data_IF_538724838173
#
_entry.id   IF_538724838173
#
_cell.length_a   1.000
_cell.length_b   1.000
_cell.length_c   1.000
_cell.angle_alpha   90.00
_cell.angle_beta   90.00
_cell.angle_gamma   90.00
#
_symmetry.space_group_name_H-M   'P 1'
#
loop_
_entity.id
_entity.type
_entity.pdbx_description
1 polymer ?
#
# COMPACT_ATOMS: atom_id res chain seq x y z
N UNK A 1 -4.83 24.34 -16.70
CA UNK A 1 -5.82 23.86 -15.35
C UNK A 1 -4.92 23.75 -14.73
N UNK A 2 -4.95 24.50 -13.28
CA UNK A 2 -4.55 24.06 -11.89
C UNK A 2 -4.98 22.98 -11.46
N UNK A 3 -4.27 22.01 -10.95
CA UNK A 3 -4.67 20.97 -10.35
C UNK A 3 -5.79 20.94 -9.13
N UNK A 4 -5.78 22.17 -9.19
CA UNK A 4 -7.21 22.64 -7.67
C UNK A 4 -8.53 22.71 -8.94
N UNK A 5 -8.66 22.94 -10.20
CA UNK A 5 -9.83 22.85 -10.73
C UNK A 5 -10.01 21.69 -11.30
N UNK A 6 -9.30 20.65 -11.47
CA UNK A 6 -9.56 19.17 -12.13
C UNK A 6 -10.15 18.48 -11.11
N UNK A 7 -10.03 18.67 -9.65
CA UNK A 7 -10.84 17.89 -8.62
C UNK A 7 -12.29 18.33 -8.71
N UNK A 8 -12.50 19.72 -8.57
CA UNK A 8 -14.06 20.37 -8.41
C UNK A 8 -14.49 19.78 -9.53
N UNK A 9 -14.09 19.49 -10.57
CA UNK A 9 -15.47 19.04 -11.64
C UNK A 9 -15.74 17.31 -11.49
N UNK A 10 -14.60 16.71 -10.46
CA UNK A 10 -14.68 15.08 -10.16
C UNK A 10 -15.97 14.71 -9.12
N UNK A 11 -15.98 16.20 -8.01
CA UNK A 11 -16.86 15.80 -7.21
C UNK A 11 -17.76 17.23 -6.92
N UNK A 12 -19.26 17.02 -6.34
CA UNK A 12 -20.02 17.57 -5.90
C UNK A 12 -19.09 18.68 -4.94
N UNK A 13 -19.42 20.10 -4.96
CA UNK A 13 -18.72 20.96 -4.08
C UNK A 13 -19.17 20.35 -2.34
N UNK A 14 -20.43 20.24 -1.88
CA UNK A 14 -20.94 19.21 -0.76
C UNK A 14 -20.03 18.28 -0.33
N UNK A 15 -19.76 17.33 -1.31
CA UNK A 15 -18.71 16.31 -1.08
C UNK A 15 -17.53 16.76 -0.63
N UNK A 16 -16.82 18.00 -1.29
CA UNK A 16 -15.70 18.14 -0.81
C UNK A 16 -15.32 19.01 0.54
N UNK A 17 -16.37 19.66 0.69
CA UNK A 17 -16.90 20.46 1.86
C UNK A 17 -16.73 19.79 3.04
N UNK A 18 -17.72 18.41 2.96
CA UNK A 18 -17.46 17.45 4.22
C UNK A 18 -16.21 16.69 4.31
N UNK A 19 -15.56 15.97 2.91
CA UNK A 19 -13.61 15.73 3.28
C UNK A 19 -13.36 16.51 3.98
N UNK A 20 -13.18 17.97 3.59
CA UNK A 20 -12.26 18.95 4.56
C UNK A 20 -12.99 19.01 5.89
N UNK A 21 -13.81 18.95 6.35
CA UNK A 21 -13.95 18.65 7.45
C UNK A 21 -13.64 17.60 8.54
N UNK A 22 -13.48 16.32 7.93
CA UNK A 22 -12.82 15.11 8.41
C UNK A 22 -11.67 15.27 8.83
N UNK A 23 -10.57 15.88 8.11
CA UNK A 23 -9.24 16.53 8.56
C UNK A 23 -8.53 17.20 9.55
N UNK A 24 -9.85 17.90 9.94
CA UNK A 24 -9.81 18.67 11.29
C UNK A 24 -10.33 17.72 12.45
N UNK A 25 -11.17 16.61 12.29
CA UNK A 25 -11.58 15.90 13.76
C UNK A 25 -10.36 15.35 14.23
N UNK A 26 -9.69 15.85 15.37
CA UNK A 26 -8.77 14.79 16.28
C UNK A 26 -9.41 13.63 16.47
N UNK A 27 -8.48 12.48 16.30
CA UNK A 27 -8.21 11.28 16.51
C UNK A 27 -8.81 10.61 17.91
N UNK A 28 -10.08 9.83 17.09
CA UNK A 28 -11.13 8.85 17.91
C UNK A 28 -10.31 8.30 19.33
N UNK A 29 -11.69 8.55 20.08
CA UNK A 29 -11.07 7.81 21.68
C UNK A 29 -11.36 6.11 21.18
N UNK A 30 -11.31 5.28 20.23
CA UNK A 30 -11.26 3.85 20.13
C UNK A 30 -9.46 2.97 20.27
N UNK A 31 -9.67 2.88 21.56
CA UNK A 31 -8.59 2.04 22.04
C UNK A 31 -7.70 1.29 20.67
N UNK A 32 -6.17 1.53 20.30
CA UNK A 32 -5.94 0.98 19.38
C UNK A 32 -4.61 0.26 19.58
N UNK A 33 -4.54 -1.04 18.97
CA UNK A 33 -3.46 -1.36 19.49
C UNK A 33 -1.70 -0.36 18.89
N UNK A 34 -1.12 -0.06 19.73
CA UNK A 34 -0.06 0.18 19.35
C UNK A 34 1.36 -0.29 18.91
N UNK A 35 1.69 -0.03 17.30
CA UNK A 35 2.51 -0.56 16.58
C UNK A 35 3.52 0.35 15.93
N UNK A 36 3.65 1.47 16.25
CA UNK A 36 4.57 2.67 15.90
C UNK A 36 5.86 2.16 16.24
N UNK A 37 6.56 1.74 16.94
CA UNK A 37 8.02 1.41 17.15
C UNK A 37 8.19 -0.09 16.49
N UNK A 38 7.18 -0.57 15.56
CA UNK A 38 7.51 -2.45 14.83
C UNK A 38 8.00 -1.52 13.39
N UNK A 39 8.98 -2.13 13.01
CA UNK A 39 9.65 -1.78 11.58
C UNK A 39 8.37 -2.28 10.45
N UNK A 40 7.96 -0.78 9.96
CA UNK A 40 6.33 -1.28 8.90
C UNK A 40 6.95 -0.40 7.95
N UNK A 41 6.85 -0.42 6.91
CA UNK A 41 7.04 -0.14 5.08
C UNK A 41 5.98 -0.19 3.95
N UNK A 42 5.60 0.23 3.36
CA UNK A 42 4.95 -0.11 2.10
C UNK A 42 5.62 -0.11 0.86
N UNK A 43 5.22 -1.14 -0.01
CA UNK A 43 5.55 -1.36 -1.44
C UNK A 43 4.81 -1.08 -2.55
N UNK A 44 5.05 0.00 -3.37
CA UNK A 44 4.20 0.28 -4.00
C UNK A 44 4.73 0.63 -5.56
N UNK A 45 4.16 0.82 -6.72
CA UNK A 45 4.39 1.47 -8.18
C UNK A 45 5.21 2.87 -7.56
N UNK A 46 5.88 3.25 -8.41
CA UNK A 46 7.24 4.10 -8.66
C UNK A 46 5.72 5.73 -8.65
N UNK A 47 4.83 6.01 -9.32
CA UNK A 47 3.89 7.05 -9.09
C UNK A 47 3.12 6.83 -8.39
N UNK A 48 2.43 6.14 -7.46
CA UNK A 48 1.93 5.64 -6.33
C UNK A 48 1.84 7.13 -5.37
N UNK A 49 0.57 7.73 -4.91
CA UNK A 49 0.23 8.44 -3.93
C UNK A 49 -0.57 7.82 -2.62
N UNK A 50 -1.23 7.02 -2.76
CA UNK A 50 -2.39 6.25 -2.07
C UNK A 50 -1.82 5.22 -1.53
N UNK A 51 -1.14 5.13 -0.63
CA UNK A 51 -0.43 4.08 -0.24
C UNK A 51 -1.92 3.19 0.88
N UNK A 52 -2.48 2.60 0.82
CA UNK A 52 -3.66 1.65 0.93
C UNK A 52 -3.39 0.72 1.88
N UNK A 53 -2.07 -0.15 1.96
CA UNK A 53 -2.05 -1.26 2.43
C UNK A 53 -0.02 -1.05 2.92
N UNK A 54 0.00 -1.91 4.00
CA UNK A 54 1.70 -1.77 5.17
C UNK A 54 1.81 -3.26 5.29
N UNK A 55 3.15 -3.39 5.61
CA UNK A 55 3.35 -4.97 6.00
C UNK A 55 4.53 -4.54 7.50
N UNK A 56 4.71 -4.82 7.92
CA UNK A 56 5.28 -5.07 9.26
C UNK A 56 6.01 -6.33 9.46
N UNK A 57 6.94 -6.17 10.02
CA UNK A 57 8.08 -7.63 9.90
C UNK A 57 8.39 -7.35 11.68
N UNK A 58 8.51 -8.63 12.77
CA UNK A 58 9.28 -8.62 14.10
C UNK A 58 9.58 -9.75 13.78
N UNK A 59 10.54 -10.06 14.33
CA UNK A 59 11.05 -11.11 15.33
C UNK A 59 10.61 -11.86 16.51
N UNK A 60 10.02 -12.89 17.55
CA UNK A 60 9.99 -13.10 18.24
C UNK A 60 10.83 -13.61 19.35
N UNK A 61 10.63 -13.91 20.36
CA UNK A 61 11.90 -14.67 21.17
C UNK A 61 11.61 -15.99 21.36
N UNK A 62 10.76 -16.41 21.03
CA UNK A 62 10.42 -18.25 20.41
C UNK A 62 10.99 -18.52 19.02
N UNK A 63 11.82 -17.45 18.69
CA UNK A 63 12.16 -17.42 17.13
C UNK A 63 11.50 -17.94 15.97
N UNK A 64 9.99 -17.25 16.31
CA UNK A 64 9.33 -16.99 15.49
C UNK A 64 9.17 -15.67 14.39
N UNK A 65 7.88 -15.57 13.87
CA UNK A 65 8.43 -14.24 13.43
C UNK A 65 6.44 -13.61 13.51
N UNK A 66 6.39 -12.50 13.61
CA UNK A 66 5.23 -11.98 13.67
C UNK A 66 5.47 -10.77 12.30
N UNK A 67 4.41 -10.84 11.55
CA UNK A 67 4.16 -10.27 10.07
C UNK A 67 3.15 -9.90 9.98
N UNK A 68 2.83 -7.95 10.34
CA UNK A 68 1.63 -7.80 9.99
C UNK A 68 1.10 -7.10 8.87
N UNK A 69 -0.16 -7.31 8.04
CA UNK A 69 -0.57 -6.73 6.68
C UNK A 69 -1.65 -5.27 7.74
N UNK A 70 -1.53 -4.40 7.26
CA UNK A 70 -2.13 -3.60 7.46
C UNK A 70 -2.67 -2.44 6.51
N UNK A 71 -4.09 -2.44 6.58
CA UNK A 71 -4.90 -1.68 5.81
C UNK A 71 -5.19 -0.41 6.40
N UNK A 72 -5.20 0.35 5.70
CA UNK A 72 -5.96 1.61 6.14
C UNK A 72 -7.66 1.76 6.31
N UNK A 73 -7.53 2.19 7.64
CA UNK A 73 -9.01 2.38 8.68
C UNK A 73 -9.88 3.17 7.74
N UNK A 74 -10.28 3.25 6.52
CA UNK A 74 -11.37 4.34 5.96
C UNK A 74 -12.75 4.42 6.65
N UNK A 75 -12.85 3.07 7.54
CA UNK A 75 -14.41 3.64 8.50
C UNK A 75 -13.78 4.79 9.35
N UNK A 76 -12.63 4.79 9.81
CA UNK A 76 -12.49 5.60 10.38
C UNK A 76 -12.80 7.08 10.47
N UNK A 77 -12.55 7.64 9.29
CA UNK A 77 -12.66 8.80 8.69
C UNK A 77 -14.55 8.83 8.56
N UNK A 78 -14.85 7.71 7.36
CA UNK A 78 -15.82 7.58 6.57
C UNK A 78 -17.15 7.26 7.68
N UNK A 79 -18.06 8.49 7.66
CA UNK A 79 -19.16 8.12 8.07
C UNK A 79 -20.24 7.31 7.75
N UNK A 80 -21.27 6.07 7.84
CA UNK A 80 -22.45 6.07 7.17
C UNK A 80 -23.47 6.81 6.90
N UNK A 81 -24.09 7.06 5.87
CA UNK A 81 -25.01 7.75 5.68
C UNK A 81 -25.02 9.18 5.48
N UNK A 82 -23.10 9.78 5.58
CA UNK A 82 -23.27 10.54 4.69
C UNK A 82 -23.01 11.11 3.37
N UNK A 83 -23.31 12.30 2.81
CA UNK A 83 -23.00 12.79 1.52
C UNK A 83 -21.28 11.77 0.73
N UNK A 84 -20.28 12.18 2.17
CA UNK A 84 -18.94 11.51 1.01
C UNK A 84 -19.25 9.86 1.02
N UNK A 85 -20.10 9.36 1.85
CA UNK A 85 -20.33 7.78 1.92
C UNK A 85 -21.61 7.70 0.99
N UNK A 86 -22.25 8.26 0.65
CA UNK A 86 -23.37 7.74 -0.44
C UNK A 86 -22.58 7.87 -1.89
N UNK A 87 -21.69 8.87 -1.95
CA UNK A 87 -21.27 9.60 -3.39
C UNK A 87 -19.56 7.79 -3.21
N UNK A 88 -19.44 7.59 -2.34
CA UNK A 88 -18.37 6.63 -2.37
C UNK A 88 -19.16 5.05 -2.83
N UNK A 89 -20.08 5.36 -2.38
CA UNK A 89 -20.52 3.87 -2.83
C UNK A 89 -21.23 4.25 -4.21
N UNK A 90 -22.02 5.25 -4.55
CA UNK A 90 -22.30 5.45 -5.77
C UNK A 90 -21.15 4.90 -6.79
N UNK A 91 -20.09 5.23 -6.84
CA UNK A 91 -18.54 5.35 -7.23
C UNK A 91 -18.08 4.03 -7.26
N UNK A 92 -18.40 3.04 -6.27
CA UNK A 92 -17.67 1.82 -5.98
C UNK A 92 -16.68 1.32 -5.82
N UNK A 93 -15.43 2.38 -6.70
CA UNK A 93 -13.94 1.45 -7.36
C UNK A 93 -13.49 3.47 -7.51
N UNK A 94 -12.33 3.29 -7.36
CA UNK A 94 -11.40 4.29 -8.19
C UNK A 94 -11.23 3.51 -9.73
N UNK A 95 -11.20 4.88 -10.83
CA UNK A 95 -10.78 4.05 -12.07
C UNK A 95 -9.50 4.79 -12.26
N UNK A 96 -8.63 4.39 -12.93
CA UNK A 96 -7.13 4.72 -13.29
C UNK A 96 -7.45 4.57 -15.03
N UNK A 97 -7.55 5.95 -15.40
CA UNK A 97 -7.19 5.95 -17.30
C UNK A 97 -5.59 6.19 -17.29
N UNK A 98 -5.59 6.31 -18.89
CA UNK A 98 -4.46 6.70 -19.39
C UNK A 98 -3.25 8.07 -19.10
N UNK A 99 -4.07 8.66 -18.79
CA UNK A 99 -3.94 9.78 -18.42
C UNK A 99 -4.63 11.26 -17.10
N UNK A 100 -5.29 10.24 -16.41
CA UNK A 100 -5.69 10.25 -14.88
C UNK A 100 -6.54 9.41 -14.53
N UNK A 101 -6.69 9.49 -12.66
CA UNK A 101 -7.43 8.52 -11.77
C UNK A 101 -8.61 9.56 -11.44
N UNK A 102 -10.06 8.96 -11.72
CA UNK A 102 -11.16 8.91 -11.13
C UNK A 102 -11.31 8.56 -9.55
N UNK A 103 -10.80 9.05 -8.38
CA UNK A 103 -11.08 8.02 -7.27
C UNK A 103 -12.17 8.12 -6.84
N UNK A 104 -12.15 7.00 -5.95
CA UNK A 104 -13.98 6.65 -5.36
C UNK A 104 -14.02 7.94 -4.12
N UNK A 105 -12.72 7.66 -3.69
CA UNK A 105 -12.79 8.71 -2.08
C UNK A 105 -11.79 10.33 -2.89
N UNK A 106 -12.42 11.25 -2.45
CA UNK A 106 -11.13 12.68 -2.24
C UNK A 106 -10.05 12.53 -2.11
N UNK A 107 -8.99 13.22 -2.87
CA UNK A 107 -8.19 13.37 -2.31
C UNK A 107 -7.30 13.38 -1.23
N UNK A 108 -7.99 14.23 -0.46
CA UNK A 108 -7.65 14.50 0.99
C UNK A 108 -8.01 13.41 1.98
N UNK A 109 -8.22 12.53 1.76
CA UNK A 109 -8.47 11.11 2.23
C UNK A 109 -7.30 10.10 1.77
N UNK A 110 -7.62 9.97 0.09
CA UNK A 110 -6.97 8.90 -0.31
C UNK A 110 -5.90 9.26 -0.41
N UNK A 111 -4.84 10.07 -0.71
CA UNK A 111 -4.05 10.42 -0.59
C UNK A 111 -3.20 11.37 0.64
N UNK A 112 -3.63 11.77 2.07
CA UNK A 112 -3.01 12.08 2.89
C UNK A 112 -3.85 11.17 4.20
N UNK A 113 -4.74 11.57 4.56
CA UNK A 113 -5.82 10.82 6.11
C UNK A 113 -5.61 9.65 5.87
N UNK A 114 -5.91 8.87 5.00
CA UNK A 114 -5.89 7.09 5.04
C UNK A 114 -4.48 6.72 4.28
N UNK A 115 -3.68 7.33 3.64
CA UNK A 115 -2.92 6.94 2.78
C UNK A 115 -1.52 6.98 4.21
N UNK A 116 -0.85 6.05 3.81
CA UNK A 116 0.25 4.71 4.54
C UNK A 116 1.46 5.46 4.84
N UNK A 117 1.58 7.15 4.42
CA UNK A 117 2.59 7.92 4.43
C UNK A 117 3.76 7.41 5.43
N UNK A 118 4.99 7.52 4.79
CA UNK A 118 6.34 6.98 5.51
C UNK A 118 6.29 8.44 6.40
N UNK A 119 6.54 7.82 8.14
CA UNK A 119 6.74 8.72 9.34
C UNK A 119 6.17 9.47 9.48
N UNK A 120 4.29 9.01 9.50
CA UNK A 120 3.28 9.38 9.92
C UNK A 120 2.39 8.49 10.57
N UNK A 121 2.12 8.97 12.06
CA UNK A 121 1.40 7.84 12.97
C UNK A 121 -0.54 7.93 12.04
N UNK A 122 -0.53 6.53 11.28
CA UNK A 122 -1.65 6.25 10.81
C UNK A 122 -2.67 5.08 11.29
N UNK A 123 -3.86 5.34 11.40
CA UNK A 123 -4.93 4.31 12.07
C UNK A 123 -5.53 3.10 10.97
N UNK A 124 -4.79 2.18 11.19
CA UNK A 124 -5.05 0.60 10.45
C UNK A 124 -5.66 -0.10 10.90
N UNK A 125 -6.25 -1.24 10.18
CA UNK A 125 -7.11 -2.60 10.53
C UNK A 125 -6.11 -3.58 10.19
N UNK A 126 -5.68 -4.33 11.40
CA UNK A 126 -4.30 -5.30 10.71
C UNK A 126 -4.52 -6.80 10.95
N UNK A 127 -3.88 -7.58 10.57
CA UNK A 127 -3.69 -8.88 10.73
C UNK A 127 -2.63 -9.06 11.24
N UNK A 128 -2.20 -9.50 12.47
CA UNK A 128 -1.18 -9.99 12.91
C UNK A 128 -0.76 -11.28 12.62
N UNK A 129 0.32 -12.10 12.44
CA UNK A 129 0.00 -13.59 11.67
C UNK A 129 1.61 -14.03 12.28
N UNK A 130 1.43 -14.87 13.18
CA UNK A 130 2.74 -15.70 13.64
C UNK A 130 3.05 -16.61 12.96
N UNK A 131 4.11 -16.61 12.28
CA UNK A 131 4.52 -17.86 11.68
C UNK A 131 5.84 -18.59 12.45
N UNK A 132 5.85 -20.04 12.26
CA UNK A 132 7.30 -20.84 12.75
C UNK A 132 8.44 -20.46 11.33
N UNK A 133 9.66 -21.30 11.69
CA UNK A 133 10.73 -21.44 11.23
C UNK A 133 10.38 -22.23 9.84
N UNK A 134 8.96 -23.32 10.24
CA UNK A 134 8.95 -23.97 8.88
C UNK A 134 7.28 -23.34 7.74
N UNK A 135 7.64 -22.40 8.33
CA UNK A 135 5.84 -21.24 7.37
C UNK A 135 4.64 -21.43 7.66
N UNK A 136 4.46 -22.31 8.97
CA UNK A 136 3.14 -22.42 9.48
C UNK A 136 2.52 -21.37 9.92
N UNK A 137 1.27 -21.38 9.83
CA UNK A 137 0.76 -19.86 10.52
C UNK A 137 0.17 -20.96 11.77
N UNK A 138 0.64 -20.18 13.31
CA UNK A 138 0.78 -20.68 14.64
C UNK A 138 -0.54 -19.96 15.07
N UNK A 139 -1.01 -18.45 14.45
CA UNK A 139 -1.47 -17.83 15.21
C UNK A 139 -2.34 -16.94 14.50
N UNK A 140 -3.25 -16.19 14.58
CA UNK A 140 -3.71 -14.84 13.50
C UNK A 140 -4.86 -14.04 14.53
N UNK A 141 -4.38 -12.59 14.96
CA UNK A 141 -5.10 -11.79 15.27
C UNK A 141 -5.54 -10.38 14.23
N UNK A 142 -6.42 -10.23 14.58
CA UNK A 142 -7.33 -9.23 14.06
C UNK A 142 -7.94 -8.31 15.08
N UNK A 143 -7.36 -7.11 14.12
CA UNK A 143 -7.05 -5.85 15.58
C UNK A 143 -7.27 -4.27 14.68
N UNK A 144 -7.93 -3.16 15.62
CA UNK A 144 -7.60 -1.61 15.00
C UNK A 144 -6.27 -1.50 15.48
N UNK A 145 -5.30 -1.07 14.88
CA UNK A 145 -3.63 -0.38 14.98
C UNK A 145 -3.52 1.09 15.04
N UNK A 146 -2.09 1.58 15.31
CA UNK A 146 -1.73 2.39 14.87
C UNK A 146 -0.02 2.75 14.61
N UNK A 147 -0.11 2.52 13.50
CA UNK A 147 1.11 2.54 12.82
C UNK A 147 1.92 3.44 12.52
N UNK A 148 3.34 3.42 12.61
CA UNK A 148 4.24 4.70 11.96
C UNK A 148 4.72 4.21 11.32
N UNK A 149 4.76 4.54 9.39
CA UNK A 149 5.03 3.60 8.43
C UNK A 149 6.96 4.00 8.52
N UNK A 150 7.68 3.72 8.11
CA UNK A 150 9.43 3.47 8.24
C UNK A 150 10.12 4.22 7.23
N UNK A 151 9.69 3.30 6.09
CA UNK A 151 10.08 3.42 4.68
C UNK A 151 8.81 3.25 3.58
N UNK A 152 8.99 3.80 3.10
CA UNK A 152 8.16 3.71 1.26
C UNK A 152 9.08 2.84 0.62
N UNK A 153 9.13 1.73 -0.10
CA UNK A 153 9.39 0.94 -1.10
C UNK A 153 8.83 1.46 -2.44
N UNK A 154 9.45 1.04 -3.50
CA UNK A 154 8.84 0.94 -4.99
C UNK A 154 9.09 -0.50 -5.48
N UNK A 155 8.47 -1.31 -6.16
CA UNK A 155 8.30 -2.69 -6.18
C UNK A 155 9.60 -3.10 -7.30
N UNK A 156 10.34 -1.99 -7.60
CA UNK A 156 11.80 -2.14 -8.44
C UNK A 156 12.84 -2.26 -7.17
N UNK A 157 12.33 -1.30 -6.31
CA UNK A 157 13.56 -1.29 -5.52
C UNK A 157 13.28 -2.33 -4.22
N UNK A 158 12.13 -2.94 -4.06
CA UNK A 158 12.04 -4.31 -3.15
C UNK A 158 12.53 -5.37 -4.44
N UNK A 159 12.01 -5.84 -5.36
CA UNK A 159 12.71 -6.24 -6.17
C UNK A 159 14.43 -6.68 -6.42
N UNK A 160 15.07 -5.20 -6.66
CA UNK A 160 15.94 -5.39 -6.41
C UNK A 160 17.08 -5.60 -4.88
N UNK A 161 16.22 -5.67 -4.25
CA UNK A 161 16.38 -5.90 -2.64
C UNK A 161 16.71 -7.69 -2.75
N UNK A 162 15.55 -8.19 -3.32
CA UNK A 162 15.40 -9.89 -3.19
C UNK A 162 16.47 -10.64 -4.48
N UNK A 163 16.86 -9.88 -5.79
CA UNK A 163 17.71 -10.62 -7.13
C UNK A 163 19.06 -10.33 -6.02
N UNK A 164 19.79 -9.14 -5.54
CA UNK A 164 21.00 -8.85 -5.14
C UNK A 164 21.21 -8.94 -3.62
N UNK A 165 20.40 -8.89 -2.64
CA UNK A 165 20.65 -9.41 -0.96
C UNK A 165 21.37 -8.33 -0.56
N UNK A 166 20.84 -7.04 -0.97
CA UNK A 166 22.18 -5.93 -0.89
C UNK A 166 21.24 -5.10 -0.15
N UNK A 167 21.62 -3.79 0.99
CA UNK A 167 21.28 -2.65 1.16
C UNK A 167 21.12 -2.04 0.60
N UNK A 168 22.21 -1.67 -0.81
CA UNK A 168 22.88 -0.61 -1.47
C UNK A 168 21.61 -0.27 -3.08
N UNK A 169 21.29 0.35 -3.16
CA UNK A 169 20.06 1.07 -4.50
C UNK A 169 20.69 1.87 -5.25
N UNK A 170 21.41 1.45 -6.24
CA UNK A 170 21.72 2.36 -7.28
C UNK A 170 20.35 3.47 -7.74
N UNK A 171 21.09 4.22 -8.32
CA UNK A 171 19.99 5.49 -8.78
C UNK A 171 19.17 5.20 -10.10
N UNK A 172 19.40 4.78 -10.84
CA UNK A 172 18.85 3.96 -11.56
C UNK A 172 17.25 3.16 -10.96
N UNK A 173 17.30 2.55 -9.92
CA UNK A 173 16.55 1.74 -9.23
C UNK A 173 15.44 2.27 -8.30
N UNK A 174 16.14 3.54 -7.90
CA UNK A 174 15.24 4.32 -6.86
C UNK A 174 14.17 5.18 -7.61
N UNK A 175 13.33 5.41 -6.86
CA UNK A 175 12.01 6.52 -6.97
C UNK A 175 12.70 8.26 -6.85
N UNK A 176 13.43 8.33 -6.30
CA UNK A 176 14.17 9.45 -6.26
C UNK A 176 15.51 9.32 -6.87
N UNK A 177 15.60 9.02 -7.72
CA UNK A 177 17.11 8.95 -8.93
C UNK A 177 18.32 9.46 -8.31
N UNK A 178 18.20 8.85 -6.87
CA UNK A 178 20.06 9.09 -6.10
C UNK A 178 20.08 7.71 -5.34
N UNK A 179 21.30 7.42 -5.38
CA UNK A 179 21.77 6.38 -4.55
C UNK A 179 21.20 6.41 -2.84
N UNK A 180 20.79 5.60 -2.55
CA UNK A 180 20.70 5.12 -0.70
C UNK A 180 20.66 3.58 -0.43
N UNK A 181 20.77 3.76 1.05
CA UNK A 181 20.96 2.64 1.83
C UNK A 181 20.10 2.50 2.44
N UNK A 182 19.43 1.10 2.60
CA UNK A 182 18.74 0.65 3.15
C UNK A 182 19.01 0.37 4.84
N UNK A 183 18.16 -0.03 6.00
CA UNK A 183 18.79 -0.54 7.03
C UNK A 183 18.95 -2.19 7.04
N UNK A 184 19.75 -2.53 7.54
CA UNK A 184 19.71 -4.11 7.33
C UNK A 184 18.69 -5.05 8.34
N UNK A 185 17.64 -4.15 9.01
CA UNK A 185 16.21 -4.98 8.68
C UNK A 185 15.51 -5.22 8.43
N UNK A 186 15.51 -3.95 7.44
CA UNK A 186 14.53 -4.06 6.08
C UNK A 186 14.68 -4.86 5.19
N UNK A 187 16.00 -4.67 4.98
CA UNK A 187 16.56 -5.98 3.69
C UNK A 187 16.29 -7.19 4.08
N UNK A 188 16.53 -7.86 5.99
CA UNK A 188 16.75 -8.83 6.27
C UNK A 188 14.52 -9.60 6.11
N UNK A 189 14.22 -8.25 6.78
CA UNK A 189 12.39 -8.54 6.57
C UNK A 189 11.49 -8.58 4.89
N UNK A 190 12.37 -7.84 4.24
CA UNK A 190 11.86 -8.24 2.80
C UNK A 190 12.12 -9.75 2.32
N UNK A 191 13.68 -10.00 2.65
CA UNK A 191 13.95 -11.93 1.97
C UNK A 191 13.07 -12.06 2.70
N UNK A 192 12.71 -12.15 4.65
CA UNK A 192 11.83 -13.03 4.40
C UNK A 192 10.47 -12.73 4.54
N UNK A 193 10.19 -11.97 4.03
CA UNK A 193 8.57 -12.12 3.66
C UNK A 193 8.26 -12.65 2.15
N UNK A 194 9.31 -12.38 1.32
CA UNK A 194 9.56 -13.07 0.11
C UNK A 194 9.59 -14.04 -0.09
N UNK A 195 10.18 -15.14 0.71
CA UNK A 195 10.13 -16.56 1.20
C UNK A 195 9.31 -16.92 1.95
N UNK A 196 8.41 -15.96 2.61
CA UNK A 196 6.80 -16.89 3.12
C UNK A 196 6.30 -16.64 2.42
N UNK A 197 6.37 -15.69 1.61
CA UNK A 197 5.09 -15.84 0.28
C UNK A 197 5.62 -16.55 -0.59
N UNK A 198 6.51 -17.10 -1.05
CA UNK A 198 7.15 -17.77 -2.13
C UNK A 198 6.32 -19.30 -1.47
N UNK A 199 6.69 -19.36 -0.12
CA UNK A 199 6.21 -20.98 0.06
C UNK A 199 4.76 -20.56 0.47
N UNK A 200 3.95 -19.81 0.98
CA UNK A 200 2.35 -19.86 0.98
C UNK A 200 1.85 -20.08 -0.69
N UNK A 201 2.59 -19.84 -2.11
CA UNK A 201 2.11 -19.74 -3.17
C UNK A 201 2.31 -21.46 -3.43
N UNK A 202 3.41 -22.05 -2.46
CA UNK A 202 3.68 -23.35 -3.75
C UNK A 202 2.61 -23.93 -2.85
N UNK A 203 2.87 -23.88 -1.53
CA UNK A 203 1.50 -24.50 -0.87
C UNK A 203 -0.27 -24.21 -1.53
N UNK A 204 -0.22 -23.12 -2.12
CA UNK A 204 -1.69 -23.21 -2.56
C UNK A 204 -1.80 -23.61 -4.09
N UNK A 205 -0.40 -23.62 -4.47
CA UNK A 205 -0.66 -24.43 -5.76
C UNK A 205 -0.85 -25.95 -5.76
N UNK A 206 0.36 -26.57 -5.26
CA UNK A 206 -0.28 -28.10 -4.56
C UNK A 206 -1.56 -28.07 -4.33
N UNK A 207 -2.59 -27.21 -3.40
CA UNK A 207 -3.60 -27.19 -3.55
C UNK A 207 -4.92 -27.05 -4.36
N UNK A 208 -4.14 -27.05 -5.36
CA UNK A 208 -5.16 -27.05 -6.41
C UNK A 208 -5.22 -25.20 -7.20
N UNK A 209 -4.76 -24.45 -6.66
CA UNK A 209 -4.91 -23.18 -7.00
C UNK A 209 -4.41 -23.40 -8.32
N UNK A 210 -5.46 -22.36 -9.37
CA UNK A 210 -4.81 -21.98 -10.58
C UNK A 210 -4.50 -20.46 -10.63
N UNK A 211 -3.20 -20.30 -11.75
CA UNK A 211 -2.46 -18.73 -11.94
C UNK A 211 -2.49 -18.96 -13.06
N UNK A 212 -2.98 -17.39 -13.21
CA UNK A 212 -2.91 -16.80 -14.64
C UNK A 212 -1.72 -16.06 -14.77
N UNK A 213 -1.21 -16.36 -15.98
CA UNK A 213 0.15 -15.12 -16.47
C UNK A 213 -1.11 -14.18 -17.01
N UNK A 214 -1.03 -13.14 -16.59
CA UNK A 214 -1.37 -11.85 -17.67
C UNK A 214 -0.72 -11.10 -17.80
N UNK A 215 -0.28 -11.05 -19.41
CA UNK A 215 0.52 -9.66 -19.63
C UNK A 215 -0.79 -8.23 -19.64
N UNK A 216 0.00 -7.34 -19.19
CA UNK A 216 -0.70 -6.00 -18.65
C UNK A 216 -0.22 -4.83 -20.03
N UNK A 217 -0.75 -4.41 -20.69
CA UNK A 217 -0.90 -3.44 -21.53
C UNK A 217 -0.64 -2.45 -21.60
N UNK A 218 0.15 -1.73 -21.07
CA UNK A 218 -0.12 -0.15 -20.51
C UNK A 218 0.38 1.01 -22.29
N UNK A 219 -0.66 1.57 -22.41
CA UNK A 219 -1.14 2.75 -23.18
C UNK A 219 0.22 4.03 -22.88
N UNK A 220 0.98 4.40 -23.87
CA UNK A 220 1.57 5.57 -24.09
C UNK A 220 0.93 6.99 -24.39
N UNK A 221 0.49 7.74 -23.72
CA UNK A 221 0.01 9.06 -24.32
C UNK A 221 0.74 10.17 -24.62
N UNK A 222 0.45 11.00 -25.40
CA UNK A 222 0.80 12.63 -25.61
C UNK A 222 0.36 13.09 -24.78
N UNK A 223 0.40 14.36 -25.18
CA UNK A 223 0.15 15.75 -23.69
C UNK A 223 -1.59 15.61 -24.39
N UNK A 224 -1.88 15.27 -25.25
CA UNK A 224 -3.31 15.23 -25.59
C UNK A 224 -4.13 14.34 -24.75
N UNK A 225 -3.50 13.24 -24.51
CA UNK A 225 -4.06 11.90 -24.05
C UNK A 225 -4.32 11.10 -24.95
N UNK A 226 -3.79 11.13 -26.42
CA UNK A 226 -3.95 10.03 -27.39
C UNK A 226 -2.48 8.85 -27.15
N UNK A 227 -3.10 7.83 -27.39
CA UNK A 227 -2.27 6.57 -27.20
C UNK A 227 -1.08 6.95 -28.35
N UNK A 228 0.12 6.85 -28.74
CA UNK A 228 0.96 7.19 -29.23
C UNK A 228 2.13 5.96 -29.02
N UNK A 229 1.91 4.49 -28.05
CA UNK A 229 2.62 3.58 -28.13
C UNK A 229 1.79 2.56 -27.09
N UNK A 230 2.63 1.87 -26.98
CA UNK A 230 2.12 0.26 -25.67
C UNK A 230 3.55 -0.30 -25.23
N UNK A 231 3.16 -0.44 -23.71
CA UNK A 231 4.51 -1.14 -23.30
C UNK A 231 3.88 -2.16 -22.80
N UNK A 232 4.07 -3.70 -23.03
CA UNK A 232 4.15 -4.42 -22.21
C UNK A 232 4.66 -5.27 -21.22
N UNK A 233 3.70 -4.70 -20.05
CA UNK A 233 4.46 -5.19 -18.48
C UNK A 233 4.47 -6.76 -18.35
N UNK A 234 5.65 -7.35 -18.63
CA UNK A 234 5.49 -8.66 -18.22
C UNK A 234 5.54 -8.52 -16.47
N UNK A 235 4.72 -9.02 -15.78
CA UNK A 235 5.04 -9.23 -14.03
C UNK A 235 6.05 -9.72 -13.81
N UNK A 236 6.79 -9.42 -13.67
CA UNK A 236 8.79 -9.86 -12.75
C UNK A 236 7.63 -9.48 -11.41
N UNK A 237 6.98 -10.63 -10.72
CA UNK A 237 6.43 -10.73 -9.67
C UNK A 237 7.37 -10.30 -8.09
N UNK A 238 6.96 -9.24 -8.06
CA UNK A 238 7.61 -9.70 -6.12
C UNK A 238 5.98 -9.97 -5.87
N UNK A 239 6.55 -11.12 -5.12
CA UNK A 239 5.08 -12.32 -4.63
C UNK A 239 4.91 -11.76 -3.52
N UNK A 240 4.53 -10.16 -3.10
CA UNK A 240 3.59 -9.48 -2.14
C UNK A 240 2.55 -9.22 -2.28
#
# INVERSE_FOLDING_TARGET
PTPSSAASDVYKRQVLKEANKISKKKASSIKRKDLRNTLTFTIDPDDAKDFDDALSFKKLKNNNVEIGIHIADVTHYLEKNTLLDKEAKKRATSVYLSDRVVPMLPEILSNDLCSLNPNEDKNVFSVLVEIDNNYNIISKEFSKCLINSNERMSYQEAQHVIENKTEKLPADVTITKKKRSLSKELVEAILHLNSVALKLKEKRKKEGSVFFNKEEVRFVVNDQGEPTDYKIKKQKQANF
#
